data_IF_464145366489
#
_entry.id   IF_464145366489
#
_cell.length_a   1.000
_cell.length_b   1.000
_cell.length_c   1.000
_cell.angle_alpha   90.00
_cell.angle_beta   90.00
_cell.angle_gamma   90.00
#
_symmetry.space_group_name_H-M   'P 1'
#
loop_
_entity.id
_entity.type
_entity.pdbx_description
1 polymer ?
#
# COMPACT_ATOMS: atom_id res chain seq x y z
N UNK A 1 16.77 -42.88 -37.68
CA UNK A 1 16.49 -41.54 -38.55
C UNK A 1 16.69 -40.42 -37.36
N UNK A 2 17.93 -40.26 -36.65
CA UNK A 2 18.49 -39.05 -37.16
C UNK A 2 17.92 -37.56 -37.04
N UNK A 3 18.12 -36.66 -36.33
CA UNK A 3 19.58 -36.09 -35.22
C UNK A 3 18.72 -35.28 -34.23
N UNK A 4 18.81 -35.10 -33.26
CA UNK A 4 18.67 -34.31 -32.00
C UNK A 4 19.71 -33.59 -31.73
N UNK A 5 20.01 -32.24 -32.29
CA UNK A 5 20.96 -31.03 -32.09
C UNK A 5 20.74 -29.59 -32.72
N UNK A 6 20.16 -28.92 -31.59
CA UNK A 6 20.88 -27.36 -32.33
C UNK A 6 20.77 -26.50 -31.40
N UNK A 7 22.33 -26.49 -30.22
CA UNK A 7 22.62 -25.25 -29.80
C UNK A 7 23.30 -24.11 -30.36
N UNK A 8 22.61 -23.39 -30.04
CA UNK A 8 23.50 -22.10 -30.19
C UNK A 8 24.52 -21.48 -29.60
N UNK A 9 26.06 -21.58 -30.38
CA UNK A 9 27.09 -21.14 -29.92
C UNK A 9 26.73 -19.78 -29.53
N UNK A 10 28.11 -19.33 -28.13
CA UNK A 10 28.48 -18.08 -27.86
C UNK A 10 28.71 -16.71 -29.25
N UNK A 11 28.80 -15.44 -29.31
CA UNK A 11 29.15 -14.84 -30.16
C UNK A 11 30.17 -13.47 -29.15
N UNK A 12 31.24 -13.83 -29.57
CA UNK A 12 32.15 -12.63 -29.05
C UNK A 12 32.62 -11.47 -30.37
N UNK A 13 33.25 -10.70 -29.35
CA UNK A 13 33.86 -9.31 -30.02
C UNK A 13 32.86 -8.61 -30.50
N UNK A 14 32.57 -6.72 -30.23
CA UNK A 14 34.32 -6.10 -30.57
C UNK A 14 34.27 -5.02 -29.63
N UNK A 15 35.65 -4.57 -29.46
CA UNK A 15 35.63 -3.18 -29.04
C UNK A 15 35.48 -2.02 -30.19
N UNK A 16 35.23 -0.94 -29.90
CA UNK A 16 35.03 -0.33 -30.60
C UNK A 16 34.78 1.46 -29.95
N UNK A 17 34.82 3.07 -30.51
CA UNK A 17 35.91 3.47 -30.17
C UNK A 17 35.97 4.49 -29.57
N UNK A 18 36.96 5.32 -28.47
CA UNK A 18 37.37 6.42 -28.29
C UNK A 18 37.25 7.49 -29.12
N UNK A 19 35.98 8.53 -28.88
CA UNK A 19 36.20 9.80 -29.88
C UNK A 19 37.26 10.78 -29.32
N UNK A 20 37.06 11.64 -30.47
CA UNK A 20 38.90 12.49 -30.18
C UNK A 20 38.22 13.91 -29.63
N UNK A 21 39.51 14.18 -29.20
CA UNK A 21 39.36 15.47 -28.29
C UNK A 21 39.53 16.71 -29.20
N UNK A 22 38.74 17.16 -28.85
CA UNK A 22 38.46 18.90 -29.32
C UNK A 22 39.52 19.88 -28.34
N UNK A 23 40.11 20.76 -29.57
CA UNK A 23 41.31 21.24 -29.38
C UNK A 23 41.10 22.63 -28.32
N UNK A 24 42.11 22.74 -27.60
CA UNK A 24 42.34 23.91 -26.80
C UNK A 24 42.17 25.14 -27.40
N UNK A 25 41.20 26.07 -26.85
CA UNK A 25 40.82 28.12 -27.38
C UNK A 25 41.58 28.55 -26.80
N UNK A 26 42.97 29.37 -27.43
CA UNK A 26 43.82 30.21 -26.38
C UNK A 26 43.09 30.84 -26.05
N UNK A 27 44.05 31.50 -24.51
CA UNK A 27 43.01 32.37 -23.09
C UNK A 27 43.45 34.03 -23.89
N UNK A 28 42.26 34.95 -23.48
CA UNK A 28 42.70 35.64 -23.40
C UNK A 28 42.81 37.09 -22.29
N UNK A 29 44.11 37.71 -22.08
CA UNK A 29 44.18 37.86 -20.67
C UNK A 29 43.39 39.44 -20.22
N UNK A 30 42.69 39.27 -19.24
CA UNK A 30 41.65 40.37 -18.93
C UNK A 30 42.31 40.46 -16.88
N UNK A 31 42.64 41.08 -16.86
CA UNK A 31 43.12 41.68 -15.49
C UNK A 31 41.61 42.06 -14.49
N UNK A 32 41.96 41.52 -13.40
CA UNK A 32 40.77 42.21 -12.42
C UNK A 32 40.05 41.59 -11.30
N UNK A 33 40.41 41.61 -10.24
CA UNK A 33 39.64 41.23 -8.89
C UNK A 33 38.82 39.80 -8.35
N UNK A 34 38.94 39.29 -7.18
CA UNK A 34 38.02 38.60 -6.77
C UNK A 34 36.71 38.67 -6.46
N UNK A 35 35.72 38.37 -6.87
CA UNK A 35 34.69 38.26 -6.34
C UNK A 35 34.03 36.82 -5.63
N UNK A 36 33.51 37.25 -4.37
CA UNK A 36 33.27 35.65 -3.72
C UNK A 36 31.85 35.00 -4.35
N UNK A 37 31.55 34.07 -4.90
CA UNK A 37 30.76 33.08 -6.07
C UNK A 37 29.60 33.09 -5.00
N UNK A 38 28.80 34.26 -4.80
CA UNK A 38 26.93 34.09 -4.63
C UNK A 38 26.41 32.21 -5.33
N UNK A 39 25.80 31.60 -4.48
CA UNK A 39 25.51 30.12 -5.17
C UNK A 39 24.27 30.73 -5.71
N UNK A 40 24.08 30.28 -7.33
CA UNK A 40 23.32 31.07 -8.45
C UNK A 40 22.12 29.67 -8.11
N UNK A 41 21.22 30.16 -8.44
CA UNK A 41 20.03 29.02 -8.69
C UNK A 41 20.22 28.42 -10.00
N UNK A 42 20.36 27.30 -9.84
CA UNK A 42 20.67 26.14 -10.82
C UNK A 42 19.83 26.49 -11.90
N UNK A 43 20.62 26.61 -12.96
CA UNK A 43 19.67 26.89 -14.27
C UNK A 43 19.88 25.32 -15.07
N UNK A 44 18.33 25.38 -15.60
CA UNK A 44 18.43 23.98 -16.13
C UNK A 44 19.41 23.97 -16.81
N UNK A 45 20.51 22.82 -17.25
CA UNK A 45 20.67 21.90 -18.44
C UNK A 45 19.75 21.69 -19.55
N UNK A 46 20.35 22.40 -20.78
CA UNK A 46 19.22 22.10 -22.17
C UNK A 46 18.64 20.79 -21.87
N UNK A 47 18.01 19.94 -21.87
CA UNK A 47 17.27 18.64 -21.85
C UNK A 47 18.53 18.33 -23.16
N UNK A 48 19.26 17.12 -23.97
CA UNK A 48 19.77 16.93 -25.07
C UNK A 48 18.51 16.65 -26.06
N UNK A 49 19.01 17.26 -26.91
CA UNK A 49 17.59 17.32 -28.05
C UNK A 49 17.77 15.32 -28.51
N UNK A 50 16.80 14.92 -28.56
CA UNK A 50 16.39 13.49 -29.09
C UNK A 50 17.37 13.29 -30.26
N UNK A 51 18.40 12.68 -30.37
CA UNK A 51 19.48 12.12 -31.82
C UNK A 51 18.32 11.54 -32.66
N UNK A 52 17.95 11.66 -33.58
CA UNK A 52 17.40 11.12 -34.92
C UNK A 52 18.16 9.96 -35.58
N UNK A 53 18.35 8.68 -34.83
CA UNK A 53 18.94 7.80 -35.66
C UNK A 53 19.60 6.22 -34.45
N UNK A 54 19.64 6.59 -33.26
CA UNK A 54 20.39 6.06 -32.18
C UNK A 54 19.33 4.38 -32.08
N UNK A 55 20.09 3.41 -32.58
CA UNK A 55 19.12 2.33 -32.44
C UNK A 55 18.76 1.54 -30.81
N UNK A 56 17.49 1.78 -30.35
CA UNK A 56 16.84 0.89 -29.33
C UNK A 56 17.31 1.55 -28.16
N UNK A 57 17.36 3.35 -27.70
CA UNK A 57 17.27 3.78 -26.51
C UNK A 57 15.53 3.30 -26.17
N UNK A 58 15.67 2.65 -25.17
CA UNK A 58 14.14 2.45 -24.31
C UNK A 58 13.57 3.91 -23.89
N UNK A 59 12.65 4.27 -24.24
CA UNK A 59 12.03 5.25 -23.04
C UNK A 59 11.96 5.40 -21.75
N UNK A 60 12.94 6.53 -21.62
CA UNK A 60 12.69 6.39 -19.79
C UNK A 60 11.63 7.28 -19.22
N UNK A 61 11.12 6.25 -18.46
CA UNK A 61 9.31 6.92 -17.67
C UNK A 61 9.31 8.21 -17.57
N UNK A 62 8.23 8.64 -18.16
CA UNK A 62 8.28 10.00 -17.39
C UNK A 62 8.14 10.27 -16.13
N UNK A 63 8.98 11.00 -15.28
CA UNK A 63 8.85 11.41 -13.73
C UNK A 63 6.90 11.63 -13.64
N UNK A 64 6.49 10.54 -12.43
CA UNK A 64 5.40 10.93 -12.21
C UNK A 64 4.83 11.76 -11.15
N UNK A 65 4.46 12.57 -11.52
CA UNK A 65 3.90 13.75 -10.45
C UNK A 65 2.71 13.63 -9.47
N UNK A 66 2.91 13.01 -8.31
CA UNK A 66 1.86 12.11 -7.37
C UNK A 66 1.54 13.40 -6.36
N UNK A 67 0.52 13.42 -6.08
CA UNK A 67 -0.38 14.11 -4.65
C UNK A 67 0.04 13.21 -3.19
N UNK A 68 1.59 13.03 -2.46
CA UNK A 68 1.13 12.27 -1.32
C UNK A 68 0.39 12.35 -0.02
N UNK A 69 0.43 14.12 0.10
CA UNK A 69 -0.61 14.33 1.05
C UNK A 69 -2.05 13.83 0.79
N UNK A 70 -2.58 13.97 -0.69
CA UNK A 70 -4.05 13.76 -0.85
C UNK A 70 -4.11 11.96 -0.43
N UNK A 71 -3.40 11.04 -0.89
CA UNK A 71 -3.05 10.06 -1.17
C UNK A 71 -3.41 9.36 0.15
N UNK A 72 -2.70 9.50 0.99
CA UNK A 72 -2.66 9.11 2.76
C UNK A 72 -3.80 9.66 3.44
N UNK A 73 -4.72 11.25 2.96
CA UNK A 73 -5.89 11.56 3.43
C UNK A 73 -7.22 10.88 3.18
N UNK A 74 -6.88 10.44 1.90
CA UNK A 74 -7.94 9.48 1.50
C UNK A 74 -7.81 8.18 2.12
N UNK A 75 -7.10 7.36 2.20
CA UNK A 75 -6.20 6.53 2.23
C UNK A 75 -7.00 6.40 4.39
N UNK A 76 -6.34 7.74 5.10
CA UNK A 76 -6.90 7.67 6.45
C UNK A 76 -8.66 7.49 6.34
N UNK A 77 -9.18 8.29 5.79
CA UNK A 77 -10.58 8.89 5.50
C UNK A 77 -11.48 7.87 5.00
N UNK A 78 -10.78 6.63 4.26
CA UNK A 78 -11.21 5.11 3.96
C UNK A 78 -11.20 4.13 5.15
N UNK A 79 -9.62 4.07 5.79
CA UNK A 79 -9.77 3.47 6.85
C UNK A 79 -10.82 3.45 7.93
N UNK A 80 -10.42 4.93 8.27
CA UNK A 80 -11.57 4.93 9.61
C UNK A 80 -13.35 4.79 8.79
N UNK A 81 -13.58 4.97 8.09
CA UNK A 81 -14.99 4.55 7.21
C UNK A 81 -15.10 3.19 7.28
N UNK A 82 -14.17 2.17 7.02
CA UNK A 82 -14.28 0.44 6.63
C UNK A 82 -14.36 0.42 7.99
N UNK A 83 -13.56 0.61 9.37
CA UNK A 83 -13.86 0.47 10.84
C UNK A 83 -14.97 0.11 11.42
N UNK A 84 -16.20 1.29 11.01
CA UNK A 84 -17.74 1.43 10.69
C UNK A 84 -17.92 0.27 10.50
N UNK A 85 -18.08 0.82 8.81
CA UNK A 85 -18.89 -0.25 8.24
C UNK A 85 -18.41 -1.58 8.63
N UNK A 86 -17.35 -1.96 8.82
CA UNK A 86 -16.97 -3.63 9.37
C UNK A 86 -17.58 -3.84 10.37
N UNK A 87 -17.78 -2.53 11.41
CA UNK A 87 -18.07 -3.27 12.94
C UNK A 87 -19.84 -3.45 12.43
N UNK A 88 -20.44 -2.31 11.72
CA UNK A 88 -22.07 -2.31 11.59
C UNK A 88 -22.31 -3.82 10.95
N UNK A 89 -21.35 -3.77 9.82
CA UNK A 89 -21.82 -5.28 9.19
C UNK A 89 -21.64 -6.50 9.81
N UNK A 90 -20.64 -6.91 10.94
CA UNK A 90 -20.55 -7.72 11.57
C UNK A 90 -21.64 -7.72 12.41
N UNK A 91 -22.15 -6.93 13.32
CA UNK A 91 -23.14 -6.93 14.35
C UNK A 91 -24.66 -7.07 13.31
N UNK A 92 -24.79 -6.71 12.38
CA UNK A 92 -25.83 -6.68 11.51
C UNK A 92 -26.03 -8.45 10.91
N UNK A 93 -25.35 -9.11 10.73
CA UNK A 93 -24.65 -10.48 9.82
C UNK A 93 -24.93 -11.30 10.68
N UNK A 94 -24.55 -10.92 12.37
CA UNK A 94 -24.03 -12.35 13.25
C UNK A 94 -25.59 -12.31 14.13
N UNK A 95 -26.26 -12.83 14.18
CA UNK A 95 -27.08 -13.27 14.90
C UNK A 95 -26.83 -13.90 16.01
N UNK A 96 -26.19 -12.93 17.02
CA UNK A 96 -25.13 -13.92 18.08
C UNK A 96 -26.29 -14.65 19.44
N UNK A 97 -27.37 -14.25 19.40
CA UNK A 97 -28.40 -14.87 20.21
C UNK A 97 -28.52 -16.75 19.68
N UNK A 98 -28.58 -16.36 18.29
CA UNK A 98 -28.39 -18.23 17.45
C UNK A 98 -27.20 -18.49 17.65
N UNK A 99 -26.00 -18.28 17.84
CA UNK A 99 -24.58 -18.67 17.98
C UNK A 99 -24.49 -19.22 19.30
N UNK A 100 -25.13 -18.35 20.53
CA UNK A 100 -25.00 -18.71 21.85
C UNK A 100 -25.76 -19.63 22.08
N UNK A 101 -26.96 -19.78 21.57
CA UNK A 101 -28.31 -20.97 21.97
C UNK A 101 -27.46 -22.34 21.04
N UNK A 102 -27.11 -22.31 20.05
CA UNK A 102 -26.13 -23.32 19.23
C UNK A 102 -24.84 -24.13 20.50
N UNK A 103 -24.77 -23.18 20.62
CA UNK A 103 -23.12 -23.00 21.11
C UNK A 103 -23.85 -24.40 22.81
N UNK A 104 -24.25 -23.38 23.24
CA UNK A 104 -24.71 -24.10 24.53
C UNK A 104 -25.43 -25.27 24.57
N UNK A 105 -26.37 -25.96 22.94
CA UNK A 105 -27.38 -26.74 23.03
C UNK A 105 -25.92 -28.04 22.63
N UNK A 106 -25.02 -27.47 22.07
CA UNK A 106 -23.91 -28.55 21.11
C UNK A 106 -23.05 -28.68 22.22
N UNK A 107 -22.45 -28.06 23.12
CA UNK A 107 -21.86 -28.14 24.34
C UNK A 107 -20.34 -27.65 23.78
N UNK A 108 -20.10 -26.67 22.45
CA UNK A 108 -19.35 -26.64 21.82
C UNK A 108 -18.91 -24.78 22.43
N UNK A 109 -18.24 -24.14 21.94
CA UNK A 109 -17.55 -22.87 21.94
C UNK A 109 -18.53 -22.25 20.88
N UNK A 110 -18.88 -20.63 20.82
CA UNK A 110 -19.65 -20.13 19.65
C UNK A 110 -18.85 -19.62 18.70
N UNK A 111 -19.31 -20.51 17.35
CA UNK A 111 -17.95 -20.74 16.17
C UNK A 111 -18.87 -18.91 15.23
N UNK A 112 -17.84 -17.56 16.10
CA UNK A 112 -18.78 -16.75 15.04
C UNK A 112 -18.19 -17.09 13.69
N UNK A 113 -18.90 -16.79 12.61
CA UNK A 113 -18.25 -16.82 11.32
C UNK A 113 -17.34 -15.79 10.57
N UNK A 114 -16.23 -16.47 10.78
CA UNK A 114 -15.47 -16.01 10.42
C UNK A 114 -15.62 -14.84 8.77
N UNK A 115 -16.26 -13.36 9.23
CA UNK A 115 -15.75 -12.67 7.89
C UNK A 115 -14.34 -11.97 7.84
N UNK A 116 -13.15 -12.81 8.25
CA UNK A 116 -12.22 -12.35 8.17
C UNK A 116 -11.58 -12.78 6.43
N UNK A 117 -12.27 -12.88 5.93
CA UNK A 117 -11.89 -13.26 4.46
C UNK A 117 -12.17 -11.27 3.37
N UNK A 118 -13.05 -10.77 4.58
CA UNK A 118 -13.26 -9.48 3.84
C UNK A 118 -11.93 -8.39 4.44
N UNK A 119 -11.18 -8.92 5.40
CA UNK A 119 -9.88 -8.17 5.34
C UNK A 119 -9.15 -7.97 4.61
N UNK A 120 -8.96 -8.85 3.26
CA UNK A 120 -8.43 -8.71 1.92
C UNK A 120 -8.70 -7.76 0.82
N UNK A 121 -10.24 -7.42 0.87
CA UNK A 121 -11.06 -6.75 0.97
C UNK A 121 -10.49 -5.21 1.27
N UNK A 122 -10.57 -5.11 1.93
CA UNK A 122 -11.09 -3.77 3.01
C UNK A 122 -9.20 -3.67 2.71
N UNK A 123 -8.54 -4.09 3.12
CA UNK A 123 -7.20 -4.18 2.61
C UNK A 123 -6.72 -3.26 1.06
N UNK A 124 -7.14 -3.73 0.23
CA UNK A 124 -7.14 -3.55 -1.00
C UNK A 124 -7.86 -2.22 -0.99
N UNK A 125 -9.26 -2.00 -0.61
CA UNK A 125 -9.75 -0.60 -0.87
C UNK A 125 -8.39 0.59 -0.25
N UNK A 126 -8.47 -0.07 0.85
CA UNK A 126 -7.12 1.00 1.69
C UNK A 126 -6.00 1.35 0.78
N UNK A 127 -5.69 0.27 -0.41
CA UNK A 127 -4.76 0.19 -1.42
C UNK A 127 -4.51 1.30 -2.18
N UNK A 128 -6.03 1.29 -2.83
CA UNK A 128 -6.07 2.14 -3.81
C UNK A 128 -6.32 3.58 -3.98
N UNK A 129 -6.39 4.31 -3.05
CA UNK A 129 -6.04 5.73 -3.12
C UNK A 129 -4.30 6.19 -3.56
N UNK A 130 -3.77 5.11 -2.48
CA UNK A 130 -2.51 4.99 -2.38
C UNK A 130 -2.02 4.65 -4.01
N UNK A 131 -1.99 3.71 -4.49
CA UNK A 131 -1.92 3.79 -6.09
C UNK A 131 -2.02 4.62 -6.68
N UNK A 132 -3.41 5.23 -6.50
CA UNK A 132 -3.66 6.12 -7.75
C UNK A 132 -3.18 7.87 -7.52
N UNK A 133 -3.22 8.04 -6.50
CA UNK A 133 -2.36 9.60 -5.96
C UNK A 133 -1.19 9.57 -5.74
N UNK A 134 -0.19 8.50 -5.30
CA UNK A 134 1.36 8.92 -4.97
C UNK A 134 2.08 6.86 -6.20
N UNK A 135 1.61 7.23 -6.84
CA UNK A 135 2.74 6.04 -7.87
C UNK A 135 4.04 6.54 -8.06
N UNK A 136 4.53 4.96 -7.67
CA UNK A 136 5.98 4.96 -7.27
C UNK A 136 6.76 5.11 -6.12
N UNK A 137 5.62 5.66 -5.30
CA UNK A 137 6.20 5.83 -3.58
C UNK A 137 6.53 4.50 -2.86
N UNK A 138 7.44 3.51 -2.58
CA UNK A 138 7.16 2.38 -1.57
C UNK A 138 7.00 2.94 -0.71
N UNK A 139 7.25 3.65 -0.28
CA UNK A 139 7.06 4.25 1.64
C UNK A 139 5.38 4.35 1.78
N UNK A 140 4.09 4.44 0.77
CA UNK A 140 3.41 5.19 0.89
C UNK A 140 2.42 3.93 0.94
N UNK A 141 2.98 2.80 -0.05
CA UNK A 141 2.14 1.83 0.01
C UNK A 141 2.61 0.65 1.70
N UNK A 142 3.45 0.81 1.84
CA UNK A 142 3.96 0.29 3.25
C UNK A 142 2.49 0.93 4.39
N UNK A 143 2.45 2.48 4.08
CA UNK A 143 2.06 3.24 5.46
C UNK A 143 0.48 2.40 4.78
N UNK A 144 -0.19 2.38 4.03
CA UNK A 144 -1.25 1.55 3.25
C UNK A 144 -1.25 0.26 4.24
N UNK A 145 -0.71 -0.07 4.09
CA UNK A 145 -0.39 -1.72 5.01
C UNK A 145 -0.38 -1.43 6.25
N UNK A 146 0.51 -0.83 6.63
CA UNK A 146 -0.03 -0.40 8.75
C UNK A 146 -1.37 0.12 8.77
N UNK A 147 -2.04 0.91 7.85
CA UNK A 147 -3.66 1.37 8.38
C UNK A 147 -4.44 0.26 7.70
N UNK A 148 -4.09 -0.58 6.63
CA UNK A 148 -5.36 -1.55 6.58
C UNK A 148 -4.58 -2.53 8.02
N UNK A 149 -4.03 -3.03 8.30
CA UNK A 149 -3.57 -3.77 9.61
C UNK A 149 -4.36 -3.20 11.00
N UNK A 150 -4.12 -2.03 10.66
CA UNK A 150 -4.93 -1.03 11.96
C UNK A 150 -6.33 -1.20 11.90
N UNK A 151 -6.64 -0.55 10.46
CA UNK A 151 -8.11 -0.50 10.33
C UNK A 151 -9.13 -2.29 10.11
N UNK A 152 -8.31 -3.27 9.80
CA UNK A 152 -9.04 -4.31 10.39
C UNK A 152 -9.39 -4.91 11.75
N UNK A 153 -7.92 -4.52 12.73
CA UNK A 153 -7.60 -4.85 13.84
C UNK A 153 -8.88 -4.05 15.00
N UNK A 154 -8.82 -2.59 14.45
CA UNK A 154 -9.67 -1.72 15.27
C UNK A 154 -11.42 -1.95 14.86
N UNK A 155 -11.76 -2.43 13.64
CA UNK A 155 -12.91 -2.61 12.76
C UNK A 155 -13.67 -4.08 14.25
N UNK A 156 -12.79 -5.35 13.86
CA UNK A 156 -13.06 -6.52 14.36
C UNK A 156 -13.33 -6.03 16.18
N UNK A 157 -12.21 -5.44 16.93
CA UNK A 157 -12.61 -4.90 17.89
C UNK A 157 -13.58 -4.25 18.34
N UNK A 158 -14.14 -3.46 17.37
CA UNK A 158 -15.39 -2.48 17.33
C UNK A 158 -16.57 -3.33 17.47
N UNK A 159 -16.35 -4.34 15.96
CA UNK A 159 -17.92 -5.33 16.33
C UNK A 159 -17.71 -6.15 17.71
N UNK A 160 -16.51 -6.36 18.36
CA UNK A 160 -17.16 -7.04 20.04
C UNK A 160 -17.64 -5.53 20.44
N UNK A 161 -17.40 -4.37 20.48
CA UNK A 161 -18.04 -3.43 21.42
C UNK A 161 -19.46 -3.42 21.14
N UNK A 162 -19.94 -3.36 19.46
CA UNK A 162 -21.32 -3.29 19.15
C UNK A 162 -21.83 -4.44 19.98
N UNK A 163 -21.71 -6.18 19.57
CA UNK A 163 -21.74 -7.02 20.35
C UNK A 163 -21.80 -6.95 21.67
N UNK A 164 -21.05 -6.40 22.69
CA UNK A 164 -21.23 -6.22 23.82
C UNK A 164 -22.59 -5.27 24.56
N UNK A 165 -22.43 -4.18 23.31
CA UNK A 165 -23.47 -3.03 23.88
C UNK A 165 -24.73 -3.57 23.89
N UNK A 166 -25.43 -4.79 23.16
CA UNK A 166 -26.53 -5.21 22.95
C UNK A 166 -27.03 -6.01 23.97
N UNK A 167 -26.03 -6.52 24.31
CA UNK A 167 -25.60 -7.82 25.31
C UNK A 167 -26.31 -6.69 26.63
N UNK A 168 -26.70 -5.96 27.20
CA UNK A 168 -26.41 -4.32 27.95
C UNK A 168 -27.90 -3.87 27.80
N UNK A 169 -29.05 -4.38 27.13
CA UNK A 169 -30.12 -3.51 26.81
C UNK A 169 -30.68 -2.12 26.76
N UNK A 170 -28.89 -1.58 25.84
CA UNK A 170 -28.95 -0.42 25.35
C UNK A 170 -28.35 0.24 27.08
N UNK A 171 -27.89 -0.31 27.88
CA UNK A 171 -27.22 0.59 28.97
C UNK A 171 -25.97 1.39 28.76
N UNK A 172 -24.98 0.85 27.37
CA UNK A 172 -24.10 1.26 26.89
C UNK A 172 -24.54 1.96 25.65
N UNK A 173 -24.09 2.91 24.73
CA UNK A 173 -23.56 2.41 23.46
C UNK A 173 -22.42 2.02 23.04
N UNK A 174 -22.01 1.02 21.30
CA UNK A 174 -20.92 0.54 21.03
C UNK A 174 -19.41 1.04 21.14
N UNK A 175 -19.76 2.25 21.14
CA UNK A 175 -19.00 3.35 21.02
C UNK A 175 -18.22 3.78 21.97
N UNK A 176 -19.18 3.79 23.08
CA UNK A 176 -19.06 4.53 24.92
C UNK A 176 -18.08 3.07 25.38
N UNK A 177 -18.99 1.54 25.07
CA UNK A 177 -18.25 0.54 24.82
C UNK A 177 -16.96 0.29 24.74
N UNK A 178 -16.42 0.71 23.56
CA UNK A 178 -15.69 0.60 22.74
C UNK A 178 -14.21 1.68 22.98
N UNK A 179 -14.31 3.05 23.45
CA UNK A 179 -13.82 3.55 24.25
C UNK A 179 -13.73 3.70 25.73
N UNK A 180 -14.44 3.10 26.77
CA UNK A 180 -14.32 3.00 28.03
C UNK A 180 -13.80 1.63 28.57
N UNK A 181 -14.50 0.60 27.73
CA UNK A 181 -14.31 -1.05 27.89
C UNK A 181 -13.21 -1.31 26.56
N UNK A 182 -12.48 -0.80 26.22
CA UNK A 182 -11.12 -1.02 24.94
C UNK A 182 -10.77 -2.36 25.31
N UNK A 183 -10.01 -2.09 26.46
CA UNK A 183 -9.19 -3.80 26.91
C UNK A 183 -9.82 -4.62 26.85
N UNK A 184 -10.97 -4.41 27.75
CA UNK A 184 -12.06 -5.86 27.80
C UNK A 184 -12.51 -5.97 26.16
N UNK A 185 -12.56 -5.01 25.14
CA UNK A 185 -12.91 -5.35 23.36
C UNK A 185 -11.96 -6.23 22.91
N UNK A 186 -10.67 -5.64 23.58
CA UNK A 186 -9.42 -6.50 22.48
C UNK A 186 -9.34 -7.86 23.31
N UNK A 187 -9.24 -8.38 24.86
CA UNK A 187 -8.96 -9.63 25.82
C UNK A 187 -10.25 -10.61 24.87
N UNK A 188 -11.22 -10.09 24.50
CA UNK A 188 -12.46 -10.71 23.89
C UNK A 188 -12.16 -10.99 22.32
N UNK A 189 -11.64 -9.89 21.89
CA UNK A 189 -11.52 -10.33 20.56
C UNK A 189 -10.00 -11.31 20.08
N UNK A 190 -8.97 -11.02 20.83
CA UNK A 190 -7.67 -11.97 20.92
C UNK A 190 -7.91 -13.14 21.42
N UNK A 191 -9.11 -14.12 22.08
CA UNK A 191 -9.47 -14.54 23.12
C UNK A 191 -9.94 -15.20 21.75
N UNK A 192 -11.30 -14.63 20.76
CA UNK A 192 -11.74 -15.46 20.08
C UNK A 192 -10.95 -15.55 18.47
N UNK A 193 -9.62 -14.84 18.42
CA UNK A 193 -8.90 -14.91 17.65
C UNK A 193 -7.83 -16.18 17.18
N UNK A 194 -8.39 -17.48 16.83
CA UNK A 194 -7.79 -18.24 16.24
C UNK A 194 -6.76 -18.40 15.13
N UNK A 195 -5.79 -18.89 15.23
CA UNK A 195 -4.63 -18.96 13.90
C UNK A 195 -5.18 -18.75 12.55
N UNK A 196 -6.25 -19.45 12.29
CA UNK A 196 -6.47 -18.50 10.92
C UNK A 196 -6.89 -16.96 10.50
N UNK A 197 -7.20 -16.62 11.91
CA UNK A 197 -8.18 -15.29 11.85
C UNK A 197 -6.49 -14.55 11.83
N UNK A 198 -5.72 -14.49 12.45
CA UNK A 198 -4.14 -14.17 12.32
C UNK A 198 -3.54 -13.92 10.94
N UNK A 199 -4.03 -15.02 10.32
CA UNK A 199 -3.84 -15.48 8.80
C UNK A 199 -4.42 -14.40 8.07
N UNK A 200 -5.31 -14.38 8.08
CA UNK A 200 -6.32 -12.93 7.26
C UNK A 200 -6.18 -11.48 7.77
N UNK A 201 -5.82 -11.32 8.93
CA UNK A 201 -5.53 -10.01 9.34
C UNK A 201 -4.36 -9.86 8.96
N UNK A 202 -3.29 -10.45 8.85
CA UNK A 202 -1.97 -10.38 7.77
C UNK A 202 -2.22 -10.18 6.65
N UNK A 203 -3.56 -10.93 5.62
CA UNK A 203 -3.77 -11.13 4.21
C UNK A 203 -4.19 -9.58 4.19
N UNK A 204 -4.96 -8.38 4.93
CA UNK A 204 -5.00 -7.02 4.75
C UNK A 204 -3.90 -6.53 4.85
N UNK A 205 -2.84 -6.03 5.44
CA UNK A 205 -1.41 -5.04 4.80
C UNK A 205 -1.15 -5.73 3.73
N UNK A 206 -0.67 -7.15 3.23
CA UNK A 206 -0.66 -7.83 2.44
C UNK A 206 -1.49 -7.10 0.44
N UNK A 207 -2.89 -7.04 0.69
CA UNK A 207 -3.70 -6.64 -0.04
C UNK A 207 -3.44 -5.22 -0.68
N UNK A 208 -3.05 -4.46 0.49
CA UNK A 208 -3.14 -3.30 0.61
C UNK A 208 -2.15 -2.89 -0.21
N UNK A 209 -1.03 -3.31 0.11
CA UNK A 209 0.92 -2.89 -0.53
C UNK A 209 0.35 -3.39 -1.82
N UNK A 210 -0.10 -4.48 -1.50
CA UNK A 210 -0.43 -5.11 -3.39
C UNK A 210 -1.48 -4.33 -4.53
N UNK A 211 -1.94 -3.67 -4.00
CA UNK A 211 -3.46 -3.49 -4.52
C UNK A 211 -2.54 -1.62 -5.15
N UNK A 212 -1.64 -1.03 -3.78
CA UNK A 212 -1.21 -0.29 -4.21
C UNK A 212 0.29 -0.20 -5.22
N UNK A 213 0.79 -1.07 -5.26
CA UNK A 213 1.91 -1.56 -5.98
C UNK A 213 1.31 -1.73 -7.41
N UNK A 214 0.60 -2.21 -7.96
CA UNK A 214 -0.32 -2.62 -8.88
C UNK A 214 -0.31 -1.45 -10.04
N UNK A 215 -1.54 -0.91 -9.03
CA UNK A 215 -1.99 0.25 -9.59
C UNK A 215 -1.07 1.49 -9.55
N UNK A 216 0.04 1.57 -9.07
CA UNK A 216 1.17 3.00 -8.69
C UNK A 216 2.32 2.49 -10.05
N UNK A 217 1.93 1.33 -10.63
CA UNK A 217 3.17 1.08 -11.99
C UNK A 217 2.21 0.69 -13.05
N UNK A 218 1.12 0.56 -13.43
CA UNK A 218 0.44 0.30 -14.53
C UNK A 218 -0.12 2.28 -15.54
N UNK A 219 -0.01 2.59 -14.84
CA UNK A 219 -0.49 3.91 -15.13
C UNK A 219 0.84 4.93 -16.22
N UNK A 220 1.01 4.20 -17.59
CA UNK A 220 1.47 5.02 -18.54
C UNK A 220 1.29 6.11 -18.29
N UNK A 221 2.21 6.91 -18.85
CA UNK A 221 1.98 8.26 -18.94
C UNK A 221 0.84 8.73 -19.96
N UNK A 222 0.10 9.64 -20.05
CA UNK A 222 -1.16 9.54 -20.84
C UNK A 222 -0.54 11.01 -21.81
#
# INVERSE_FOLDING_TARGET
MSNPYQQPQPQPNAYQPTQPAMQPMPPQPGYGYPQPPQPQPGYGYPQPAPVPGAPGGWPVPAPRNGNPGLALLQALVLALGLILVYGFITGAVVDFDSLIEEAMREGTEPEVAQLTWLGALLGGMIGLPVGRFAPGQPALYWLAGLLALGSVLLGETFATAVLASESTDGAKGALEYFSEDFGDCWDGWTTDAHGLTWLFVALAPAAAVFTGYLLGQTRRPA
#
